data_IF_599036557672
#
_entry.id   IF_599036557672
#
_cell.length_a   1.000
_cell.length_b   1.000
_cell.length_c   1.000
_cell.angle_alpha   90.00
_cell.angle_beta   90.00
_cell.angle_gamma   90.00
#
_symmetry.space_group_name_H-M   'P 1'
#
loop_
_entity.id
_entity.type
_entity.pdbx_description
1 polymer ?
#
# COMPACT_ATOMS: atom_id res chain seq x y z
N UNK A 1 9.46 16.62 3.84
CA UNK A 1 10.09 15.39 3.40
C UNK A 1 10.59 15.11 2.09
N UNK A 2 11.00 14.50 1.69
CA UNK A 2 11.30 14.02 0.02
C UNK A 2 10.80 12.65 0.03
N UNK A 3 9.97 12.61 -1.08
CA UNK A 3 9.08 12.12 -2.07
C UNK A 3 9.42 10.77 -1.51
N UNK A 4 10.75 10.11 -1.80
CA UNK A 4 11.04 9.05 -1.91
C UNK A 4 11.50 8.44 -0.32
N UNK A 5 11.62 9.34 0.39
CA UNK A 5 11.44 9.26 2.36
C UNK A 5 9.98 9.38 2.43
N UNK A 6 8.75 9.44 1.96
CA UNK A 6 7.88 9.25 2.18
C UNK A 6 7.54 7.46 1.46
N UNK A 7 8.00 7.67 0.65
CA UNK A 7 7.94 5.68 0.07
C UNK A 7 8.51 4.72 1.07
N UNK A 8 9.74 5.51 1.27
CA UNK A 8 10.37 4.38 2.16
C UNK A 8 10.23 3.92 3.21
N UNK A 9 9.02 5.36 4.30
CA UNK A 9 8.14 4.66 5.09
C UNK A 9 6.95 3.53 4.67
N UNK A 10 6.01 4.17 3.70
CA UNK A 10 4.62 3.12 3.40
C UNK A 10 5.36 2.11 3.35
N UNK A 11 6.76 1.96 2.46
CA UNK A 11 7.52 0.56 3.26
C UNK A 11 7.41 -0.16 4.38
N UNK A 12 7.86 0.50 4.71
CA UNK A 12 8.57 0.25 6.55
C UNK A 12 7.10 -0.09 7.32
N UNK A 13 6.03 0.80 6.96
CA UNK A 13 4.96 0.97 7.73
C UNK A 13 3.91 -0.66 7.02
N UNK A 14 4.12 -0.68 5.93
CA UNK A 14 2.97 -2.10 5.31
C UNK A 14 3.49 -3.12 5.64
N UNK A 15 5.02 -3.30 5.59
CA UNK A 15 5.69 -4.53 5.21
C UNK A 15 4.98 -5.47 6.54
N UNK A 16 5.34 -5.52 8.04
CA UNK A 16 4.63 -6.16 8.94
C UNK A 16 3.72 -6.77 8.43
N UNK A 17 2.28 -6.18 8.32
CA UNK A 17 1.02 -6.37 7.72
C UNK A 17 0.68 -7.28 6.33
N UNK A 18 1.51 -6.98 5.48
CA UNK A 18 1.82 -7.95 4.34
C UNK A 18 2.52 -8.86 5.07
N UNK A 19 3.55 -9.25 5.65
CA UNK A 19 4.43 -10.46 5.87
C UNK A 19 3.94 -11.04 6.69
N UNK A 20 2.75 -10.94 8.07
CA UNK A 20 2.31 -11.39 8.86
C UNK A 20 1.30 -12.61 8.28
N UNK A 21 0.35 -11.54 7.39
CA UNK A 21 -0.74 -12.32 6.36
C UNK A 21 0.18 -13.43 5.19
N UNK A 22 1.19 -12.73 4.82
CA UNK A 22 1.70 -13.75 3.94
C UNK A 22 3.32 -14.62 4.01
N UNK A 23 3.19 -14.52 5.57
CA UNK A 23 4.20 -15.50 5.87
C UNK A 23 4.96 -16.55 5.79
N UNK A 24 3.75 -17.76 5.26
CA UNK A 24 4.20 -19.32 4.51
C UNK A 24 4.51 -18.91 3.28
N UNK A 25 4.80 -17.43 2.25
CA UNK A 25 4.97 -17.23 0.91
C UNK A 25 6.66 -16.89 1.36
N UNK A 26 7.25 -16.60 2.02
CA UNK A 26 8.15 -16.12 3.12
C UNK A 26 9.12 -14.99 1.77
N UNK A 27 10.39 -15.35 0.96
CA UNK A 27 10.91 -14.58 0.41
C UNK A 27 10.00 -13.99 -0.76
N UNK A 28 8.80 -14.74 -1.55
CA UNK A 28 8.13 -14.64 -2.66
C UNK A 28 7.42 -13.72 -2.58
N UNK A 29 7.25 -13.20 -1.22
CA UNK A 29 6.48 -12.04 -0.95
C UNK A 29 6.65 -10.61 -1.25
N UNK A 30 7.82 -10.76 -1.23
CA UNK A 30 9.28 -9.39 -1.42
C UNK A 30 8.91 -8.63 -2.71
N UNK A 31 8.80 -9.60 -4.00
CA UNK A 31 8.90 -8.89 -5.13
C UNK A 31 8.02 -8.12 -5.22
N UNK A 32 6.57 -9.22 -5.23
CA UNK A 32 5.16 -8.59 -5.68
C UNK A 32 4.79 -7.06 -4.23
N UNK A 33 5.29 -7.11 -3.34
CA UNK A 33 5.08 -6.14 -2.11
C UNK A 33 5.94 -4.72 -2.83
N UNK A 34 6.84 -4.78 -3.00
CA UNK A 34 7.42 -3.55 -3.62
C UNK A 34 7.39 -3.73 -4.96
N UNK A 35 6.85 -4.07 -5.80
CA UNK A 35 6.97 -3.71 -6.77
C UNK A 35 5.32 -3.14 -6.91
N UNK A 36 4.09 -3.78 -6.12
CA UNK A 36 2.68 -3.21 -5.99
C UNK A 36 2.99 -1.59 -5.56
N UNK A 37 3.53 -1.14 -4.52
CA UNK A 37 4.06 -0.46 -4.00
C UNK A 37 4.74 0.91 -5.02
N UNK A 38 5.68 0.37 -5.60
CA UNK A 38 6.46 0.67 -6.72
C UNK A 38 5.46 1.53 -7.46
N UNK A 39 4.39 0.60 -7.88
CA UNK A 39 3.49 0.93 -8.93
C UNK A 39 2.33 1.82 -8.41
N UNK A 40 1.76 1.78 -7.69
CA UNK A 40 0.59 2.86 -6.72
C UNK A 40 1.20 3.90 -6.12
N UNK A 41 2.00 4.01 -5.64
CA UNK A 41 2.96 5.21 -5.33
C UNK A 41 3.02 6.69 -5.93
N UNK A 42 3.47 6.13 -7.11
CA UNK A 42 3.45 7.22 -8.18
C UNK A 42 2.56 7.85 -8.68
N UNK A 43 1.72 6.73 -9.08
CA UNK A 43 0.40 7.11 -9.47
C UNK A 43 -0.35 7.79 -8.66
N UNK A 44 -0.19 6.94 -7.59
CA UNK A 44 -1.05 8.21 -6.06
C UNK A 44 -0.26 9.83 -6.32
N UNK A 45 0.95 9.76 -6.36
CA UNK A 45 1.21 10.77 -6.22
C UNK A 45 0.81 11.31 -7.59
N UNK A 46 0.89 11.37 -8.47
CA UNK A 46 0.58 11.43 -10.01
C UNK A 46 -1.23 12.50 -9.68
N UNK A 47 -2.05 11.50 -9.52
CA UNK A 47 -2.83 11.71 -9.40
C UNK A 47 -3.21 12.74 -8.59
N UNK A 48 -2.90 13.06 -7.13
CA UNK A 48 -2.59 14.28 -6.44
C UNK A 48 -2.83 15.23 -6.70
N UNK A 49 -1.70 15.27 -7.59
CA UNK A 49 -1.41 16.44 -8.48
C UNK A 49 -2.15 16.87 -9.80
N UNK A 50 -3.38 16.08 -10.24
CA UNK A 50 -3.44 16.20 -11.65
C UNK A 50 -4.99 16.29 -11.04
N UNK A 51 -5.31 16.03 -10.11
CA UNK A 51 -7.02 15.48 -10.08
C UNK A 51 -7.49 15.64 -8.73
N UNK A 52 -8.65 16.42 -8.80
CA UNK A 52 -9.59 17.46 -7.40
C UNK A 52 -9.67 16.24 -6.97
N UNK A 53 -9.95 15.05 -6.70
CA UNK A 53 -10.12 13.61 -5.80
C UNK A 53 -9.73 13.90 -4.54
N UNK A 54 -10.41 13.49 -3.39
CA UNK A 54 -9.63 13.32 -2.02
C UNK A 54 -9.12 12.39 -1.83
N UNK A 55 -8.04 12.44 -0.74
CA UNK A 55 -6.73 11.55 -0.50
C UNK A 55 -7.48 10.19 -0.34
N UNK A 56 -8.45 10.39 0.78
CA UNK A 56 -9.17 9.10 1.18
C UNK A 56 -9.97 8.20 -0.19
N UNK A 57 -10.05 9.09 -0.87
CA UNK A 57 -11.13 8.60 -2.20
C UNK A 57 -9.85 7.75 -3.09
N UNK A 58 -8.40 8.29 -3.17
CA UNK A 58 -7.58 7.60 -4.10
C UNK A 58 -6.79 6.49 -3.48
N UNK A 59 -6.84 6.58 -1.91
CA UNK A 59 -6.23 5.50 -1.12
C UNK A 59 -6.73 4.65 -1.72
N UNK A 60 -8.44 4.24 -1.69
CA UNK A 60 -9.39 2.77 -1.72
C UNK A 60 -8.82 2.54 -3.01
N UNK A 61 -8.65 3.21 -4.09
CA UNK A 61 -8.14 3.33 -5.11
C UNK A 61 -6.98 2.46 -5.16
N UNK A 62 -5.87 3.05 -4.49
CA UNK A 62 -5.07 2.20 -4.27
C UNK A 62 -5.30 1.15 -3.20
N UNK A 63 -5.52 0.64 -2.40
CA UNK A 63 -5.98 -0.85 -2.15
C UNK A 63 -6.97 -1.60 -2.99
N UNK A 64 -7.81 -0.98 -3.56
CA UNK A 64 -8.38 -1.86 -4.57
C UNK A 64 -7.03 -2.32 -5.98
N UNK A 65 -6.17 -1.64 -6.22
CA UNK A 65 -5.00 -2.23 -7.08
C UNK A 65 -4.08 -3.17 -6.45
N UNK A 66 -4.25 -2.64 -5.27
CA UNK A 66 -2.68 -3.98 -4.94
C UNK A 66 -3.67 -4.89 -4.30
N UNK A 67 -5.07 -5.08 -4.01
CA UNK A 67 -5.53 -6.28 -3.68
C UNK A 67 -5.76 -7.33 -5.04
N UNK A 68 -5.90 -6.62 -6.47
CA UNK A 68 -5.64 -7.26 -7.35
C UNK A 68 -3.80 -7.99 -7.09
N UNK A 69 -2.99 -7.15 -7.69
CA UNK A 69 -2.05 -7.12 -7.46
C UNK A 69 -1.47 -8.48 -6.64
N UNK A 70 -1.95 -8.75 -5.23
CA UNK A 70 -1.70 -9.46 -4.36
C UNK A 70 -2.15 -10.80 -4.67
N UNK A 71 -3.70 -10.47 -5.68
CA UNK A 71 -4.82 -12.00 -5.98
C UNK A 71 -3.99 -12.53 -6.71
N UNK A 72 -3.42 -12.00 -7.73
CA UNK A 72 -2.33 -12.21 -9.37
C UNK A 72 -1.36 -12.81 -8.98
N UNK A 73 -0.74 -11.75 -8.19
CA UNK A 73 1.14 -12.36 -8.05
C UNK A 73 1.63 -13.18 -7.04
N UNK A 74 0.74 -13.33 -5.94
CA UNK A 74 0.66 -14.28 -4.58
C UNK A 74 -0.28 -15.82 -5.25
N UNK A 75 -1.20 -15.65 -5.68
CA UNK A 75 -2.34 -16.26 -6.17
C UNK A 75 -3.02 -16.73 -4.96
N UNK A 76 -3.51 -15.83 -4.09
CA UNK A 76 -4.22 -15.74 -3.23
C UNK A 76 -5.63 -16.07 -2.99
N UNK A 77 -6.26 -16.13 -1.77
CA UNK A 77 -7.58 -15.61 -2.19
C UNK A 77 -8.03 -14.10 -1.79
N UNK A 78 -9.33 -14.04 -2.47
CA UNK A 78 -9.98 -12.47 -2.63
C UNK A 78 -9.90 -11.91 -1.03
N UNK A 79 -10.52 -12.64 -0.11
CA UNK A 79 -10.57 -12.08 1.06
C UNK A 79 -9.29 -12.07 1.55
N UNK A 80 -8.19 -13.11 1.30
CA UNK A 80 -7.13 -12.81 1.99
C UNK A 80 -6.46 -11.32 1.49
N UNK A 81 -6.27 -11.29 -0.08
CA UNK A 81 -5.43 -10.09 -0.57
C UNK A 81 -6.63 -9.13 -0.27
N UNK A 82 -7.38 -8.91 -0.07
CA UNK A 82 -8.76 -7.74 0.57
C UNK A 82 -7.59 -6.99 1.96
N UNK A 83 -8.37 -8.00 3.00
CA UNK A 83 -7.93 -7.81 4.39
C UNK A 83 -6.22 -7.06 4.21
N UNK A 84 -5.27 -7.92 3.15
CA UNK A 84 -4.07 -7.07 3.35
C UNK A 84 -4.12 -5.67 2.85
N UNK A 85 -4.66 -5.91 1.58
CA UNK A 85 -4.18 -4.62 1.24
C UNK A 85 -5.05 -3.66 1.79
N UNK A 86 -6.40 -3.79 2.06
CA UNK A 86 -7.17 -2.82 2.95
C UNK A 86 -6.29 -2.96 4.55
N UNK A 87 -6.00 -3.54 5.41
CA UNK A 87 -5.52 -3.26 6.26
C UNK A 87 -3.76 -2.81 6.13
N UNK A 88 -3.10 -2.82 5.23
CA UNK A 88 -1.84 -2.30 5.37
C UNK A 88 -2.19 -0.57 4.70
N UNK A 89 -2.71 -0.61 4.18
CA UNK A 89 -2.92 0.95 3.39
C UNK A 89 -3.49 1.93 4.10
N UNK A 90 -4.61 1.29 4.78
CA UNK A 90 -5.39 2.13 6.35
C UNK A 90 -4.14 2.12 6.78
N UNK A 91 -3.41 1.17 7.10
CA UNK A 91 -2.61 1.55 8.75
C UNK A 91 -1.33 2.61 7.98
N UNK A 92 -0.78 2.40 7.03
CA UNK A 92 0.32 3.39 6.45
C UNK A 92 -0.33 5.02 5.96
N UNK A 93 -1.72 5.14 5.64
CA UNK A 93 -2.80 6.16 5.49
C UNK A 93 -2.88 6.81 6.86
N UNK A 94 -3.32 6.07 8.38
CA UNK A 94 -3.69 6.41 9.11
C UNK A 94 -2.58 7.35 9.86
N UNK A 95 -1.05 6.23 10.10
CA UNK A 95 -0.35 6.91 10.53
C UNK A 95 0.34 8.04 10.05
N UNK A 96 0.23 8.25 8.25
CA UNK A 96 0.57 9.53 7.88
C UNK A 96 -0.26 10.22 8.16
N UNK A 97 -1.21 10.50 8.37
CA UNK A 97 -2.52 11.44 8.85
C UNK A 97 -2.00 12.11 10.07
N UNK A 98 -1.46 11.02 11.18
CA UNK A 98 -0.97 11.28 12.32
C UNK A 98 0.18 12.16 12.28
N UNK A 99 1.07 11.64 11.80
CA UNK A 99 2.61 12.56 11.70
C UNK A 99 1.83 13.94 10.86
N UNK A 100 1.22 14.12 9.77
CA UNK A 100 1.03 15.37 9.46
C UNK A 100 -0.19 16.37 10.29
N UNK A 101 -1.01 15.41 11.07
CA UNK A 101 -1.52 16.29 12.47
C UNK A 101 -0.24 16.43 13.58
N UNK A 102 0.29 16.33 13.96
CA UNK A 102 1.15 16.24 15.05
C UNK A 102 3.08 16.83 14.64
N UNK A 103 3.18 17.44 13.66
CA UNK A 103 4.32 18.35 12.77
C UNK A 103 3.46 19.06 11.93
#
# INVERSE_FOLDING_TARGET
MNAWWYFGLTLVLEFPIVYLFYKKQGKLMWAPFVLLNLFTWPLLHYLMLTTRFSLPLMEIGVAGVEMIGYKILLSSSWTKSFAVSFAANAFSYGVGVLINHFL
#
